data_IF_246765356165
#
_entry.id   IF_246765356165
#
_cell.length_a   1.000
_cell.length_b   1.000
_cell.length_c   1.000
_cell.angle_alpha   90.00
_cell.angle_beta   90.00
_cell.angle_gamma   90.00
#
_symmetry.space_group_name_H-M   'P 1'
#
loop_
_entity.id
_entity.type
_entity.pdbx_description
1 polymer ?
#
# COMPACT_ATOMS: atom_id res chain seq x y z
N UNK A 1 22.37 26.56 5.51
CA UNK A 1 22.36 26.63 3.96
C UNK A 1 23.32 27.65 3.68
N UNK A 2 23.99 27.72 2.94
CA UNK A 2 25.05 28.83 2.20
C UNK A 2 24.60 29.42 0.90
N UNK A 3 24.18 28.50 0.10
CA UNK A 3 23.99 28.89 -1.60
C UNK A 3 22.59 27.99 -2.00
N UNK A 4 22.23 28.28 -2.87
CA UNK A 4 21.27 27.67 -4.16
C UNK A 4 22.04 27.73 -4.77
N UNK A 5 22.57 26.06 -5.92
CA UNK A 5 23.21 26.18 -7.17
C UNK A 5 22.72 25.65 -8.26
N UNK A 6 22.13 26.36 -9.79
CA UNK A 6 21.59 25.92 -10.31
C UNK A 6 22.30 26.84 -11.79
N UNK A 7 21.97 26.43 -13.35
CA UNK A 7 22.30 27.24 -14.25
C UNK A 7 23.14 28.01 -14.52
N UNK A 8 24.39 27.78 -13.79
CA UNK A 8 25.42 29.46 -13.79
C UNK A 8 26.77 28.67 -13.42
N UNK A 9 26.91 27.26 -13.94
CA UNK A 9 28.46 26.77 -14.22
C UNK A 9 28.63 26.29 -12.18
N UNK A 10 27.80 25.89 -11.53
CA UNK A 10 27.85 25.26 -10.88
C UNK A 10 28.37 26.31 -9.40
N UNK A 11 28.14 28.04 -9.84
CA UNK A 11 28.85 28.63 -8.81
C UNK A 11 28.22 28.91 -7.66
N UNK A 12 28.48 28.76 -6.68
CA UNK A 12 28.13 28.79 -5.05
C UNK A 12 28.46 30.13 -4.39
N UNK A 13 28.73 31.56 -5.13
CA UNK A 13 28.52 33.21 -4.27
C UNK A 13 27.71 33.49 -5.55
N UNK A 14 27.25 33.35 -6.65
CA UNK A 14 26.05 33.53 -6.82
C UNK A 14 24.60 34.06 -6.11
N UNK A 15 24.53 33.14 -5.79
CA UNK A 15 22.78 32.93 -5.39
C UNK A 15 22.87 32.24 -3.50
N UNK A 16 23.23 33.02 -2.54
CA UNK A 16 23.67 33.01 -1.38
C UNK A 16 22.11 33.06 -0.47
N UNK A 17 21.89 32.67 0.16
CA UNK A 17 20.37 32.68 1.21
C UNK A 17 20.83 33.41 1.86
N UNK A 18 19.97 34.16 2.43
CA UNK A 18 19.88 35.23 4.19
C UNK A 18 19.19 34.37 4.58
N UNK A 19 19.74 34.36 6.11
CA UNK A 19 19.68 33.76 7.15
C UNK A 19 18.29 34.11 7.96
N UNK A 20 17.33 34.05 8.30
CA UNK A 20 16.38 33.88 8.63
C UNK A 20 16.22 33.80 10.42
N UNK A 21 15.21 34.38 11.11
CA UNK A 21 15.17 33.90 12.52
C UNK A 21 14.62 32.18 12.57
N UNK A 22 14.68 31.13 13.71
CA UNK A 22 14.35 29.90 13.77
C UNK A 22 15.22 28.95 13.19
N UNK A 23 16.06 29.47 12.43
CA UNK A 23 17.11 28.55 11.61
C UNK A 23 16.93 28.34 9.92
N UNK A 24 15.98 29.23 9.96
CA UNK A 24 15.50 29.12 8.60
C UNK A 24 16.00 29.94 7.44
N UNK A 25 15.92 29.84 6.54
CA UNK A 25 16.94 30.85 5.24
C UNK A 25 16.04 30.79 4.06
N UNK A 26 16.20 31.72 3.46
CA UNK A 26 15.44 32.79 2.21
C UNK A 26 16.51 32.84 1.47
N UNK A 27 15.80 32.83 0.08
CA UNK A 27 16.61 33.14 -1.38
C UNK A 27 15.59 33.55 -2.37
N UNK A 28 15.80 34.60 -2.76
CA UNK A 28 14.55 35.19 -3.89
C UNK A 28 15.41 35.49 -5.12
N UNK A 29 15.33 35.01 -5.99
CA UNK A 29 15.75 34.97 -7.64
C UNK A 29 15.06 35.63 -7.99
N UNK A 30 15.70 36.50 -8.78
CA UNK A 30 14.91 37.56 -9.67
C UNK A 30 14.70 37.04 -10.78
N UNK A 31 13.66 37.20 -12.00
CA UNK A 31 13.14 36.95 -13.22
C UNK A 31 14.38 37.11 -14.07
N UNK A 32 14.53 37.11 -15.30
CA UNK A 32 14.96 37.27 -16.31
C UNK A 32 14.60 39.00 -16.58
N UNK A 33 15.44 38.99 -18.17
CA UNK A 33 15.01 40.61 -18.18
C UNK A 33 13.94 40.44 -19.03
N UNK A 34 13.44 39.38 -19.40
CA UNK A 34 12.05 38.99 -20.39
C UNK A 34 11.48 38.47 -19.95
N UNK A 35 11.44 38.55 -18.31
CA UNK A 35 10.21 38.29 -17.03
C UNK A 35 10.12 36.80 -17.24
N UNK A 36 10.68 35.63 -18.15
CA UNK A 36 10.79 34.41 -17.58
C UNK A 36 11.79 33.95 -16.19
N UNK A 37 11.30 32.71 -15.78
CA UNK A 37 11.91 32.16 -14.59
C UNK A 37 13.55 31.49 -14.87
N UNK A 38 14.26 32.77 -13.60
CA UNK A 38 15.40 32.45 -14.09
C UNK A 38 16.15 31.00 -14.06
N UNK A 39 15.31 29.94 -13.11
CA UNK A 39 15.32 28.76 -13.28
C UNK A 39 14.94 27.73 -14.19
N UNK A 40 15.34 27.27 -15.39
CA UNK A 40 14.65 26.24 -16.66
C UNK A 40 14.55 25.42 -16.11
N UNK A 41 13.18 25.09 -16.79
CA UNK A 41 12.42 24.01 -16.23
C UNK A 41 13.47 22.53 -16.53
N UNK A 42 13.37 21.53 -15.70
CA UNK A 42 14.64 20.50 -15.84
C UNK A 42 15.50 20.71 -15.81
N UNK A 43 16.39 21.75 -15.10
CA UNK A 43 17.39 22.23 -14.89
C UNK A 43 17.78 21.57 -13.49
N UNK A 44 18.57 20.52 -13.12
CA UNK A 44 19.55 20.25 -12.15
C UNK A 44 19.97 21.51 -10.67
N UNK A 45 18.96 21.34 -9.83
CA UNK A 45 19.26 22.65 -8.64
C UNK A 45 19.93 22.05 -7.28
N UNK A 46 20.64 22.47 -6.33
CA UNK A 46 21.54 21.95 -5.21
C UNK A 46 21.30 22.47 -4.25
N UNK A 47 21.52 22.52 -2.98
CA UNK A 47 21.50 23.12 -2.20
C UNK A 47 22.81 23.11 -1.41
N UNK A 48 23.54 23.86 -1.35
CA UNK A 48 25.06 24.22 -0.40
C UNK A 48 24.93 24.28 1.05
N UNK A 49 25.60 23.29 1.51
CA UNK A 49 25.78 23.60 2.88
C UNK A 49 26.47 23.69 3.53
N UNK A 50 27.54 24.79 4.13
CA UNK A 50 28.38 24.86 4.89
C UNK A 50 29.01 24.53 6.01
N UNK A 51 29.32 24.21 6.81
CA UNK A 51 29.53 23.71 8.13
C UNK A 51 31.24 23.67 8.52
N UNK A 52 31.56 24.59 9.45
CA UNK A 52 32.75 24.25 9.96
C UNK A 52 33.87 24.30 8.86
N UNK A 53 33.97 25.38 8.04
CA UNK A 53 34.58 25.00 6.24
C UNK A 53 34.28 24.33 5.41
N UNK A 54 33.72 23.25 5.90
CA UNK A 54 33.00 22.16 4.78
C UNK A 54 32.07 22.16 3.88
N UNK A 55 31.73 22.15 3.16
CA UNK A 55 30.58 22.66 2.17
C UNK A 55 30.04 21.35 1.41
N UNK A 56 28.92 20.93 1.58
CA UNK A 56 28.37 20.15 1.12
C UNK A 56 26.99 20.15 0.12
N UNK A 57 26.79 19.34 -1.13
CA UNK A 57 25.77 19.57 -1.62
C UNK A 57 24.64 18.61 -0.86
N UNK A 58 23.78 18.96 -1.14
CA UNK A 58 22.01 18.48 -0.52
C UNK A 58 20.84 18.91 -1.43
N UNK A 59 20.04 17.71 -1.78
CA UNK A 59 19.11 17.79 -1.99
C UNK A 59 18.16 18.63 -1.12
N UNK A 60 16.98 19.43 -1.59
CA UNK A 60 15.61 19.67 -0.97
C UNK A 60 15.13 18.62 -0.22
N UNK A 61 14.97 19.22 0.90
CA UNK A 61 13.92 18.14 1.81
C UNK A 61 12.09 18.84 1.04
N UNK A 62 11.92 19.59 0.62
CA UNK A 62 10.94 20.13 -0.53
C UNK A 62 10.93 19.85 -1.97
N UNK A 63 11.99 18.80 -1.84
CA UNK A 63 12.42 18.64 -3.66
C UNK A 63 10.70 18.13 -4.10
N UNK A 64 10.29 18.47 -5.34
CA UNK A 64 9.04 17.80 -5.90
C UNK A 64 9.35 16.73 -7.12
N UNK A 65 10.30 16.59 -7.56
CA UNK A 65 11.09 15.80 -8.71
C UNK A 65 12.00 15.74 -8.47
N UNK A 66 13.11 14.53 -8.56
CA UNK A 66 14.09 14.14 -8.52
C UNK A 66 14.60 13.04 -9.49
N UNK A 67 15.70 12.61 -10.12
CA UNK A 67 15.96 11.97 -11.43
C UNK A 67 17.28 10.93 -10.94
N UNK A 68 17.67 10.25 -11.28
CA UNK A 68 18.89 9.42 -10.98
C UNK A 68 19.30 9.01 -12.57
N UNK A 69 20.21 9.68 -13.31
CA UNK A 69 21.08 9.38 -14.31
C UNK A 69 21.58 7.46 -14.83
N UNK A 70 21.10 7.09 -15.57
CA UNK A 70 21.95 5.59 -15.46
C UNK A 70 23.35 5.59 -15.26
N UNK A 71 24.26 6.48 -15.15
CA UNK A 71 25.61 6.63 -15.32
C UNK A 71 26.04 7.11 -13.44
N UNK A 72 25.47 6.83 -12.97
CA UNK A 72 25.16 7.31 -11.36
C UNK A 72 24.53 6.78 -10.53
N UNK A 73 24.94 6.76 -9.24
CA UNK A 73 23.77 6.34 -8.04
C UNK A 73 23.48 7.50 -7.43
N UNK A 74 23.55 8.78 -8.06
CA UNK A 74 23.46 9.49 -7.12
C UNK A 74 22.16 10.36 -7.69
N UNK A 75 21.19 10.57 -7.03
CA UNK A 75 19.98 11.39 -7.23
C UNK A 75 20.81 12.87 -7.17
N UNK A 76 19.39 13.39 -8.35
CA UNK A 76 19.62 14.58 -8.29
C UNK A 76 18.22 15.08 -8.73
N UNK A 77 17.89 16.69 -7.92
CA UNK A 77 17.14 17.56 -7.71
C UNK A 77 16.36 17.96 -8.97
N UNK A 78 15.58 17.82 -9.67
CA UNK A 78 14.90 18.43 -11.06
C UNK A 78 14.20 19.90 -10.50
N UNK A 79 14.39 20.75 -11.11
CA UNK A 79 13.70 21.74 -11.01
C UNK A 79 12.24 21.56 -12.10
N UNK A 80 11.18 20.99 -10.80
CA UNK A 80 10.09 20.48 -11.94
C UNK A 80 8.80 22.30 -12.05
N UNK A 81 8.84 22.83 -12.99
CA UNK A 81 7.81 23.69 -13.52
C UNK A 81 7.50 24.31 -15.03
N UNK A 82 6.62 22.58 -14.94
CA UNK A 82 6.41 22.74 -16.77
C UNK A 82 5.55 23.93 -16.75
N UNK A 83 5.91 24.04 -18.24
CA UNK A 83 4.65 25.52 -18.85
C UNK A 83 3.51 25.34 -18.56
N UNK A 84 2.82 23.41 -18.88
CA UNK A 84 1.57 23.26 -18.84
C UNK A 84 1.42 21.99 -17.81
N UNK A 85 0.75 22.53 -16.56
CA UNK A 85 0.14 21.82 -15.51
C UNK A 85 -0.85 21.00 -15.80
N UNK A 86 -0.99 19.86 -15.95
CA UNK A 86 -2.62 18.93 -15.62
C UNK A 86 -2.99 19.44 -14.54
N UNK A 87 -4.50 19.79 -15.42
CA UNK A 87 -5.55 19.93 -14.10
C UNK A 87 -6.18 18.74 -13.90
N UNK A 88 -6.66 18.54 -12.85
CA UNK A 88 -7.77 17.26 -12.49
C UNK A 88 -8.83 18.08 -13.12
N UNK A 89 -9.32 16.97 -14.17
CA UNK A 89 -10.73 16.83 -14.97
C UNK A 89 -11.99 16.21 -14.04
N UNK A 90 -11.52 15.11 -13.50
CA UNK A 90 -12.41 14.60 -12.68
C UNK A 90 -12.52 15.09 -11.01
N UNK A 91 -13.95 15.37 -10.88
CA UNK A 91 -14.66 15.18 -8.99
C UNK A 91 -13.82 13.69 -8.81
N UNK A 92 -13.77 14.01 -7.28
CA UNK A 92 -13.15 13.13 -6.52
C UNK A 92 -14.91 11.91 -6.45
N UNK A 93 -14.72 10.97 -6.74
CA UNK A 93 -15.88 9.72 -6.03
C UNK A 93 -16.61 10.03 -4.66
N UNK A 94 -17.62 10.10 -4.27
CA UNK A 94 -18.12 10.24 -2.97
C UNK A 94 -18.16 8.62 -2.17
N UNK A 95 -17.62 8.81 -0.96
CA UNK A 95 -17.07 8.09 -0.01
C UNK A 95 -18.02 6.86 -0.13
N UNK A 96 -17.19 5.64 -0.21
CA UNK A 96 -17.99 4.25 -0.75
C UNK A 96 -18.67 4.22 0.69
N UNK A 97 -19.71 3.59 0.80
CA UNK A 97 -20.00 2.59 2.27
C UNK A 97 -19.00 1.31 2.52
N UNK A 98 -18.50 0.55 1.78
CA UNK A 98 -17.54 -0.03 2.43
C UNK A 98 -16.19 0.03 1.16
N UNK A 99 -15.40 -0.11 1.59
CA UNK A 99 -13.58 -0.18 0.54
C UNK A 99 -13.56 -1.54 0.24
N UNK A 100 -13.83 -1.51 -0.84
CA UNK A 100 -13.09 -2.69 -1.72
C UNK A 100 -11.53 -2.37 -2.44
N UNK A 101 -10.50 -2.57 -1.86
CA UNK A 101 -9.34 -1.97 -1.96
C UNK A 101 -8.53 -3.16 -3.35
N UNK A 102 -8.34 -2.33 -4.08
CA UNK A 102 -6.87 -3.02 -4.57
C UNK A 102 -5.66 -2.68 -4.30
N UNK A 103 -4.61 -3.14 -3.96
CA UNK A 103 -3.37 -3.25 -3.80
C UNK A 103 -2.41 -2.99 -4.66
N UNK A 104 -1.65 -1.70 -5.53
CA UNK A 104 -1.30 -2.12 -6.17
C UNK A 104 0.19 -1.31 -6.22
N UNK A 105 0.89 -2.01 -7.16
CA UNK A 105 2.53 -1.17 -6.80
C UNK A 105 2.76 -1.05 -8.76
N UNK A 106 2.89 0.46 -9.11
CA UNK A 106 2.78 0.41 -10.35
C UNK A 106 3.97 -0.14 -11.09
N UNK A 107 5.38 0.17 -10.33
CA UNK A 107 6.27 -0.50 -11.11
C UNK A 107 6.52 -1.95 -11.41
N UNK A 108 5.54 -2.24 -10.99
CA UNK A 108 5.49 -3.71 -11.26
C UNK A 108 4.68 -4.86 -12.16
N UNK A 109 3.49 -3.71 -12.62
CA UNK A 109 2.34 -3.84 -12.88
C UNK A 109 2.14 -4.11 -14.44
N UNK A 110 3.85 -4.21 -14.83
CA UNK A 110 3.70 -5.12 -16.13
C UNK A 110 4.07 -6.50 -16.27
N UNK A 111 3.28 -7.35 -17.18
CA UNK A 111 3.92 -8.64 -17.79
C UNK A 111 5.03 -9.28 -18.62
N UNK A 112 6.52 -7.80 -18.62
CA UNK A 112 7.43 -7.63 -19.12
C UNK A 112 8.27 -7.12 -17.86
N UNK A 113 9.24 -8.20 -17.77
CA UNK A 113 10.28 -7.72 -16.77
C UNK A 113 10.73 -6.44 -16.77
N UNK A 114 10.56 -5.07 -16.02
CA UNK A 114 11.15 -3.71 -16.37
C UNK A 114 9.88 -2.77 -15.26
N UNK A 115 10.61 -1.70 -14.97
CA UNK A 115 9.59 -0.70 -14.47
C UNK A 115 8.72 -0.23 -15.45
N UNK A 116 7.23 -0.52 -15.03
CA UNK A 116 6.28 -0.32 -15.98
C UNK A 116 5.70 1.08 -15.58
N UNK A 117 5.52 2.12 -16.39
CA UNK A 117 4.92 3.26 -15.87
C UNK A 117 3.67 3.81 -15.72
N UNK A 118 4.02 4.97 -14.99
CA UNK A 118 2.14 5.01 -14.54
C UNK A 118 0.87 5.34 -15.58
N UNK A 119 1.47 6.02 -17.05
CA UNK A 119 0.46 5.73 -18.04
C UNK A 119 0.01 4.77 -18.32
N UNK A 120 0.64 3.58 -18.22
CA UNK A 120 0.41 1.95 -18.84
C UNK A 120 -0.45 1.90 -17.75
N UNK A 121 -0.16 1.72 -16.38
CA UNK A 121 -0.80 1.39 -15.46
C UNK A 121 -2.26 2.19 -15.50
N UNK A 122 -2.17 3.35 -15.68
CA UNK A 122 -3.64 4.06 -15.09
C UNK A 122 -4.38 3.56 -16.76
N UNK A 123 -3.95 3.20 -18.21
CA UNK A 123 -4.37 2.61 -18.89
C UNK A 123 -5.10 1.53 -19.29
N UNK A 124 -4.22 0.36 -18.86
CA UNK A 124 -3.92 -1.44 -19.01
C UNK A 124 -4.33 -2.02 -17.29
N UNK A 125 -4.37 -0.95 -16.35
CA UNK A 125 -4.15 -1.84 -15.16
C UNK A 125 -6.03 -1.21 -14.35
N UNK A 126 -5.88 -0.17 -14.10
CA UNK A 126 -6.97 0.25 -13.25
C UNK A 126 -8.36 0.06 -14.57
N UNK A 127 -8.40 -0.09 -15.36
CA UNK A 127 -10.00 -0.25 -15.92
C UNK A 127 -10.03 -1.82 -15.47
N UNK A 128 -8.87 -2.83 -15.73
CA UNK A 128 -8.84 -3.96 -15.09
C UNK A 128 -9.57 -4.13 -14.21
N UNK A 129 -8.89 -3.48 -12.50
CA UNK A 129 -9.36 -2.73 -11.45
C UNK A 129 -10.76 -2.67 -11.53
N UNK A 130 -11.40 -1.51 -12.36
CA UNK A 130 -12.58 -1.12 -12.46
C UNK A 130 -13.51 -2.13 -12.61
N UNK A 131 -13.36 -2.99 -13.87
CA UNK A 131 -14.17 -3.90 -14.06
C UNK A 131 -14.17 -5.17 -13.13
N UNK A 132 -13.02 -5.70 -12.43
CA UNK A 132 -13.48 -6.62 -10.93
C UNK A 132 -14.34 -5.95 -9.69
N UNK A 133 -14.84 -4.93 -10.15
CA UNK A 133 -15.94 -4.50 -8.99
C UNK A 133 -15.32 -3.68 -7.69
N UNK A 134 -13.73 -3.21 -7.56
CA UNK A 134 -13.09 -2.59 -6.90
C UNK A 134 -13.42 -1.05 -6.62
N UNK A 135 -13.50 -0.36 -5.81
CA UNK A 135 -13.76 1.10 -6.06
C UNK A 135 -12.69 2.08 -5.07
N UNK A 136 -11.70 1.34 -5.06
CA UNK A 136 -10.75 1.70 -3.50
C UNK A 136 -9.09 0.90 -4.75
N UNK A 137 -8.55 2.19 -4.52
CA UNK A 137 -6.98 1.65 -4.94
C UNK A 137 -6.07 1.91 -4.24
N UNK A 138 -5.02 0.84 -3.40
CA UNK A 138 -3.73 1.46 -2.38
C UNK A 138 -2.62 1.97 -3.62
N UNK A 139 -2.55 2.91 -3.59
CA UNK A 139 -1.33 2.89 -4.20
C UNK A 139 0.41 3.15 -3.45
N UNK A 140 1.20 1.60 -3.49
CA UNK A 140 2.03 1.35 -3.17
C UNK A 140 3.43 2.56 -3.41
N UNK A 141 4.57 2.54 -3.03
CA UNK A 141 5.66 3.13 -3.95
C UNK A 141 5.66 4.49 -4.56
N UNK A 142 4.77 5.22 -3.82
CA UNK A 142 4.78 6.99 -4.85
C UNK A 142 5.87 7.86 -4.34
N UNK A 143 5.56 7.33 -2.94
CA UNK A 143 6.91 8.41 -2.01
C UNK A 143 8.42 7.84 -2.70
N UNK A 144 8.77 9.07 -3.24
CA UNK A 144 10.65 8.59 -3.95
C UNK A 144 10.90 7.77 -2.72
N UNK A 145 12.11 7.07 -3.12
CA UNK A 145 12.85 5.96 -2.50
C UNK A 145 13.77 5.38 -3.40
N UNK A 146 14.80 5.50 -3.13
CA UNK A 146 16.24 5.43 -3.87
C UNK A 146 16.50 3.92 -3.98
N UNK A 147 16.09 2.79 -3.49
CA UNK A 147 16.47 1.25 -3.22
C UNK A 147 14.82 0.82 -3.56
N UNK A 148 15.11 0.66 -4.98
CA UNK A 148 13.42 -0.24 -5.38
C UNK A 148 13.42 -0.96 -4.40
N UNK A 149 14.20 -2.49 -4.37
CA UNK A 149 13.91 -3.63 -3.95
C UNK A 149 13.36 -3.34 -1.74
N UNK A 150 13.25 -2.24 -1.80
CA UNK A 150 12.80 -1.41 -0.09
C UNK A 150 10.87 -1.46 -0.73
N UNK A 151 10.49 -1.65 -1.91
CA UNK A 151 9.16 -1.73 -2.06
C UNK A 151 8.66 -0.36 -1.50
N UNK A 152 9.21 1.03 -1.46
CA UNK A 152 8.84 2.51 -1.33
C UNK A 152 9.16 2.38 0.39
N UNK A 153 9.47 1.79 1.29
CA UNK A 153 9.12 1.60 2.51
C UNK A 153 10.43 2.18 2.48
N UNK A 154 11.73 2.09 2.24
CA UNK A 154 12.93 3.40 2.00
C UNK A 154 12.85 4.70 1.42
N UNK A 155 11.43 5.43 2.21
CA UNK A 155 12.02 7.03 1.70
C UNK A 155 13.06 7.48 2.57
N UNK A 156 13.50 8.31 1.81
CA UNK A 156 14.90 8.75 2.61
C UNK A 156 15.09 9.58 3.33
N UNK A 157 14.42 9.81 4.17
CA UNK A 157 14.02 10.90 5.43
C UNK A 157 13.39 10.30 6.78
N UNK A 158 13.96 10.15 7.73
CA UNK A 158 13.48 9.78 9.08
C UNK A 158 13.29 11.17 10.20
N UNK A 159 11.99 11.56 10.02
CA UNK A 159 11.43 12.07 11.07
C UNK A 159 11.35 12.08 12.57
N UNK A 160 11.40 13.44 13.16
CA UNK A 160 11.32 13.13 14.66
C UNK A 160 9.64 14.45 15.04
N UNK A 161 8.66 13.57 15.29
CA UNK A 161 7.66 14.27 15.16
C UNK A 161 7.59 15.83 16.15
N UNK A 162 7.90 15.37 17.10
CA UNK A 162 8.67 16.79 18.38
C UNK A 162 8.85 17.92 18.15
N UNK A 163 9.21 17.83 16.78
CA UNK A 163 9.68 19.29 16.12
C UNK A 163 9.05 20.11 15.54
N UNK A 164 8.92 20.74 15.65
CA UNK A 164 7.70 21.91 14.88
C UNK A 164 7.82 21.67 13.73
N UNK A 165 8.98 22.17 12.84
CA UNK A 165 9.48 22.31 11.87
C UNK A 165 9.11 20.89 10.78
N UNK A 166 9.26 20.02 11.63
CA UNK A 166 8.96 17.91 11.37
C UNK A 166 7.39 18.00 11.41
N UNK A 167 6.57 18.46 12.12
CA UNK A 167 5.25 18.83 12.29
C UNK A 167 4.70 19.27 11.04
N UNK A 168 5.46 20.99 10.33
CA UNK A 168 5.55 21.51 9.60
C UNK A 168 5.20 20.70 8.54
N UNK A 169 6.34 20.02 8.09
CA UNK A 169 7.15 19.29 6.86
C UNK A 169 5.82 18.01 6.96
N UNK A 170 5.45 17.14 7.71
CA UNK A 170 4.98 16.13 7.53
C UNK A 170 3.28 16.79 7.26
N UNK A 171 2.81 17.45 7.93
CA UNK A 171 1.01 18.39 7.69
C UNK A 171 1.48 18.62 6.31
N UNK A 172 2.05 19.36 5.92
CA UNK A 172 2.33 19.89 4.66
C UNK A 172 2.76 18.43 3.80
N UNK A 173 3.10 17.62 3.53
CA UNK A 173 3.28 16.75 2.92
C UNK A 173 1.53 16.06 2.92
N UNK A 174 1.11 15.70 3.80
CA UNK A 174 -0.12 14.58 3.49
C UNK A 174 -1.15 15.91 2.92
N UNK A 175 -0.94 17.60 3.14
CA UNK A 175 -1.86 18.11 2.59
C UNK A 175 -1.22 18.35 0.92
N UNK A 176 -0.34 18.35 0.47
CA UNK A 176 0.33 18.39 -0.76
C UNK A 176 0.16 17.20 -1.40
N UNK A 177 -0.22 15.83 -1.08
CA UNK A 177 -0.39 14.55 -2.12
C UNK A 177 -2.34 14.59 -2.02
N UNK A 178 -2.98 15.16 -1.48
CA UNK A 178 -4.63 15.92 -1.28
C UNK A 178 -4.64 16.74 -2.33
N UNK A 179 -4.18 18.06 -2.35
CA UNK A 179 -4.56 19.30 -3.57
C UNK A 179 -3.56 18.89 -4.09
N UNK A 180 -2.36 18.28 -4.63
CA UNK A 180 -1.76 18.26 -6.00
C UNK A 180 -1.88 17.08 -6.69
N UNK A 181 -1.95 15.74 -5.95
CA UNK A 181 -2.00 14.52 -6.37
C UNK A 181 -4.01 14.34 -6.65
N UNK A 182 -4.39 14.65 -6.19
CA UNK A 182 -6.03 14.46 -5.89
C UNK A 182 -6.26 12.93 -5.19
N UNK A 183 -5.61 12.58 -4.14
CA UNK A 183 -5.43 11.60 -3.48
C UNK A 183 -6.50 11.97 -2.61
N UNK A 184 -7.11 10.43 -2.34
CA UNK A 184 -8.83 10.60 -1.38
C UNK A 184 -8.28 9.97 -0.15
N UNK A 185 -7.23 9.50 0.24
CA UNK A 185 -7.01 8.73 1.55
C UNK A 185 -5.61 8.25 1.63
N UNK A 186 -4.99 8.05 3.11
CA UNK A 186 -3.73 7.58 2.78
C UNK A 186 -3.74 6.06 4.00
N UNK A 187 -3.05 5.38 3.58
CA UNK A 187 -2.87 4.73 4.74
C UNK A 187 -1.57 4.58 4.82
N UNK A 188 -0.97 4.96 6.66
CA UNK A 188 0.14 4.89 7.34
C UNK A 188 0.84 3.62 7.72
N UNK A 189 1.73 3.80 7.28
CA UNK A 189 2.87 2.69 7.22
C UNK A 189 3.57 2.73 8.56
N UNK A 190 3.98 1.49 9.12
CA UNK A 190 4.65 1.09 10.04
C UNK A 190 4.03 1.81 11.31
N UNK A 191 2.85 2.35 11.53
CA UNK A 191 2.40 2.77 12.98
C UNK A 191 2.51 2.54 14.26
N UNK A 192 2.67 0.72 14.47
CA UNK A 192 3.20 0.34 15.31
C UNK A 192 4.69 0.45 15.79
N UNK A 193 5.67 0.74 14.59
CA UNK A 193 7.41 1.43 14.50
C UNK A 193 7.04 2.80 15.04
N UNK A 194 5.56 3.72 15.02
CA UNK A 194 5.94 4.89 15.33
C UNK A 194 5.53 4.81 17.11
N UNK A 195 4.56 4.34 17.19
CA UNK A 195 3.43 4.19 18.38
C UNK A 195 4.03 3.67 19.89
N UNK A 196 5.57 3.45 19.70
CA UNK A 196 6.40 2.38 20.32
C UNK A 196 7.44 2.41 20.34
N UNK A 197 8.26 2.67 21.53
CA UNK A 197 9.60 2.95 21.44
C UNK A 197 10.25 1.66 21.10
N UNK A 198 9.97 0.88 21.59
CA UNK A 198 10.24 -0.57 21.22
C UNK A 198 10.17 -0.68 19.59
N UNK A 199 9.50 -0.06 19.21
CA UNK A 199 9.12 -0.66 17.49
C UNK A 199 8.11 -1.70 17.26
N UNK A 200 7.72 -2.46 18.62
CA UNK A 200 7.01 -3.80 18.19
C UNK A 200 8.04 -4.98 18.54
N UNK A 201 9.42 -4.59 18.10
CA UNK A 201 9.89 -5.48 17.86
C UNK A 201 10.67 -6.65 19.02
N UNK A 202 10.33 -6.15 19.73
CA UNK A 202 10.76 -7.20 21.23
C UNK A 202 9.78 -7.50 22.31
N UNK A 203 8.11 -7.11 21.79
CA UNK A 203 7.01 -7.04 22.51
C UNK A 203 6.72 -8.08 22.53
N UNK A 204 5.70 -9.10 23.48
CA UNK A 204 5.43 -10.21 22.96
C UNK A 204 3.71 -9.68 22.40
N UNK A 205 3.10 -8.71 22.80
CA UNK A 205 1.84 -8.38 22.09
C UNK A 205 0.73 -9.08 22.83
N UNK A 206 1.01 -9.82 24.04
CA UNK A 206 0.24 -10.70 24.72
C UNK A 206 -1.00 -10.52 25.18
N UNK A 207 -1.80 -9.37 24.45
CA UNK A 207 -3.09 -8.65 25.04
C UNK A 207 -3.70 -8.23 26.21
N UNK A 208 -2.53 -7.25 26.86
CA UNK A 208 -2.71 -6.63 27.75
C UNK A 208 -2.45 -5.05 28.14
N UNK A 209 -3.58 -4.66 28.85
CA UNK A 209 -3.54 -3.07 28.36
C UNK A 209 -2.70 -2.27 28.82
N UNK A 210 -1.75 -2.74 29.61
CA UNK A 210 -0.30 -1.80 30.16
C UNK A 210 0.62 -2.11 29.03
N UNK A 211 0.66 -2.64 28.20
CA UNK A 211 1.50 -2.69 26.98
C UNK A 211 0.61 -1.58 26.16
N UNK A 212 -0.07 -1.13 25.63
CA UNK A 212 -0.71 -0.08 25.16
C UNK A 212 -0.03 1.26 25.57
N UNK A 213 -0.38 0.98 27.21
CA UNK A 213 -0.84 2.37 27.91
C UNK A 213 0.54 2.25 28.56
N UNK A 214 1.68 2.74 28.67
CA UNK A 214 2.99 2.77 29.31
C UNK A 214 4.22 3.59 28.81
N UNK A 215 5.32 3.43 29.71
CA UNK A 215 6.67 4.66 29.17
C UNK A 215 6.85 4.36 27.77
N UNK A 216 6.40 3.00 27.40
CA UNK A 216 7.06 2.20 25.71
C UNK A 216 6.19 3.42 24.96
N UNK A 217 4.79 3.63 25.17
CA UNK A 217 4.18 4.51 24.22
C UNK A 217 4.63 5.97 23.97
N UNK A 218 4.77 5.80 22.76
CA UNK A 218 5.46 7.27 22.29
C UNK A 218 4.49 8.11 21.80
N UNK A 219 4.28 9.19 22.75
CA UNK A 219 3.57 10.37 22.80
C UNK A 219 3.28 11.19 22.11
N UNK A 220 4.86 11.61 21.28
CA UNK A 220 4.90 12.58 19.98
C UNK A 220 4.37 12.37 18.83
N UNK A 221 4.65 11.09 19.13
CA UNK A 221 4.19 10.16 17.15
C UNK A 221 2.68 9.83 17.20
N UNK A 222 1.58 9.47 18.84
CA UNK A 222 0.48 9.68 19.10
C UNK A 222 0.01 11.19 18.81
N UNK A 223 0.35 12.28 19.39
CA UNK A 223 0.03 13.62 18.83
C UNK A 223 0.39 13.68 17.68
N UNK A 224 1.27 13.56 17.00
CA UNK A 224 1.45 13.83 15.40
C UNK A 224 0.08 13.40 14.39
N UNK A 225 -0.09 11.47 14.94
CA UNK A 225 -1.28 10.76 14.30
C UNK A 225 -2.86 11.33 14.52
N UNK A 226 -2.54 12.06 15.80
CA UNK A 226 -4.22 12.73 16.12
C UNK A 226 -4.16 14.16 15.30
N UNK A 227 -2.89 14.82 15.29
CA UNK A 227 -3.10 16.09 14.40
C UNK A 227 -3.13 16.12 12.83
N UNK A 228 -2.63 15.05 12.53
CA UNK A 228 -2.63 14.46 11.22
C UNK A 228 -3.91 14.41 10.27
N UNK A 229 -4.68 13.29 11.53
CA UNK A 229 -6.37 12.54 11.44
C UNK A 229 -7.62 14.03 11.07
N UNK A 230 -6.86 14.33 12.41
CA UNK A 230 -8.09 16.18 12.64
C UNK A 230 -7.99 16.87 11.87
N UNK A 231 -6.71 17.00 11.12
CA UNK A 231 -6.59 17.96 10.08
C UNK A 231 -7.11 17.83 8.49
N UNK A 232 -6.68 16.53 8.36
CA UNK A 232 -7.16 15.93 7.10
C UNK A 232 -8.87 15.21 7.23
N UNK A 233 -9.45 14.91 8.17
CA UNK A 233 -11.00 14.91 8.62
C UNK A 233 -11.59 16.20 8.31
N UNK A 234 -11.13 17.62 9.10
CA UNK A 234 -11.63 18.48 9.70
C UNK A 234 -11.92 19.78 7.91
N UNK A 235 -10.31 19.32 7.16
CA UNK A 235 -10.46 20.15 5.77
C UNK A 235 -10.96 19.52 4.90
N UNK A 236 -10.93 18.49 4.56
CA UNK A 236 -11.44 16.91 3.40
C UNK A 236 -12.10 16.25 4.19
N UNK A 237 -13.81 16.00 4.73
CA UNK A 237 -14.40 15.04 4.99
C UNK A 237 -14.68 14.01 4.78
N UNK A 238 -13.96 13.74 3.34
CA UNK A 238 -14.14 12.84 2.07
C UNK A 238 -13.20 11.69 2.70
N UNK A 239 -12.04 12.24 2.97
CA UNK A 239 -10.69 11.46 2.87
C UNK A 239 -11.05 10.61 3.67
N UNK A 240 -10.19 9.21 3.64
CA UNK A 240 -9.96 7.82 4.16
C UNK A 240 -8.60 7.55 4.61
N UNK A 241 -8.52 7.51 6.34
CA UNK A 241 -7.25 6.77 6.64
C UNK A 241 -7.17 5.75 7.18
N UNK A 242 -6.15 5.08 6.98
CA UNK A 242 -5.74 3.33 7.31
C UNK A 242 -4.39 3.23 8.04
N UNK A 243 -4.64 2.60 8.94
CA UNK A 243 -3.29 2.33 9.73
C UNK A 243 -2.77 1.00 9.61
N UNK A 244 -1.82 0.56 9.24
CA UNK A 244 -0.49 -0.43 9.68
C UNK A 244 -0.01 -0.83 11.02
N UNK A 245 -1.11 -1.13 11.81
CA UNK A 245 -1.01 -1.57 12.97
C UNK A 245 -0.93 -3.09 13.37
N UNK A 246 0.18 -3.54 13.84
CA UNK A 246 -0.38 -5.05 14.57
C UNK A 246 -0.73 -5.13 16.03
N UNK A 247 -0.09 -3.96 16.44
CA UNK A 247 -0.11 -4.39 18.11
C UNK A 247 -1.86 -4.31 18.71
N UNK A 248 -2.52 -4.24 18.18
CA UNK A 248 -3.47 -3.91 18.78
C UNK A 248 -4.25 -2.97 19.11
N UNK A 249 -3.87 -1.57 19.21
CA UNK A 249 -3.77 -0.55 20.15
C UNK A 249 -5.41 0.03 20.41
N UNK A 250 -5.67 0.05 21.20
CA UNK A 250 -7.71 0.47 21.60
C UNK A 250 -7.41 1.70 21.20
N UNK A 251 -8.54 2.00 20.50
CA UNK A 251 -9.04 3.48 20.39
C UNK A 251 -8.50 3.98 19.04
N UNK A 252 -7.40 3.34 18.36
CA UNK A 252 -6.44 3.71 17.26
C UNK A 252 -7.35 4.48 16.23
N UNK A 253 -8.70 3.74 16.06
CA UNK A 253 -10.02 3.80 14.77
C UNK A 253 -11.08 4.54 15.14
N UNK A 254 -10.84 5.07 17.00
CA UNK A 254 -12.19 6.25 16.85
C UNK A 254 -11.71 7.91 17.09
N UNK A 255 -13.03 8.84 17.00
CA UNK A 255 -12.73 9.95 16.40
C UNK A 255 -11.51 10.59 17.67
N UNK A 256 -11.01 11.98 16.66
CA UNK A 256 -9.77 12.57 17.93
C UNK A 256 -10.64 13.14 19.28
N UNK A 257 -11.90 13.91 18.68
CA UNK A 257 -13.01 14.12 19.86
C UNK A 257 -13.22 13.46 20.89
N UNK A 258 -13.04 11.78 20.64
CA UNK A 258 -13.62 10.90 21.30
C UNK A 258 -12.42 10.41 22.48
N UNK A 259 -11.24 11.17 21.79
CA UNK A 259 -9.46 10.72 22.47
C UNK A 259 -9.32 9.61 22.05
N UNK A 260 -9.68 9.33 20.59
CA UNK A 260 -9.15 8.14 19.89
C UNK A 260 -7.91 8.89 18.83
N UNK A 261 -7.03 7.89 18.09
CA UNK A 261 -5.87 8.70 17.30
C UNK A 261 -6.64 8.91 16.09
N UNK A 262 -7.93 9.05 15.69
CA UNK A 262 -8.76 9.87 14.34
C UNK A 262 -8.50 8.69 13.17
N UNK A 263 -7.86 7.61 12.96
CA UNK A 263 -8.24 6.62 11.59
C UNK A 263 -9.41 5.91 12.08
N UNK A 264 -10.04 5.89 10.24
CA UNK A 264 -11.11 5.71 9.46
C UNK A 264 -11.01 3.71 9.95
N UNK A 265 -9.57 3.08 9.29
CA UNK A 265 -9.47 1.91 9.78
C UNK A 265 -8.61 1.42 10.15
N UNK A 266 -7.84 0.06 10.23
CA UNK A 266 -6.95 -0.72 10.36
C UNK A 266 -6.68 -1.59 10.06
N UNK A 267 -5.47 -2.26 9.14
CA UNK A 267 -5.64 -3.48 8.67
C UNK A 267 -5.52 -4.98 9.82
N UNK A 268 -6.49 -5.56 9.01
CA UNK A 268 -6.63 -6.98 10.13
C UNK A 268 -4.78 -8.03 9.76
N UNK A 269 -4.22 -7.58 10.34
CA UNK A 269 -2.90 -8.49 10.35
C UNK A 269 -2.94 -10.11 10.74
N UNK A 270 -3.46 -10.23 11.19
CA UNK A 270 -3.52 -11.27 12.05
C UNK A 270 -4.18 -12.41 10.64
N UNK A 271 -5.38 -12.08 10.17
CA UNK A 271 -5.74 -13.35 9.03
C UNK A 271 -4.86 -13.64 8.29
N UNK A 272 -4.41 -12.97 7.38
CA UNK A 272 -2.95 -13.71 6.69
C UNK A 272 -1.80 -14.89 7.49
N UNK A 273 -1.27 -14.55 8.52
CA UNK A 273 -0.68 -15.02 9.64
C UNK A 273 -1.70 -16.47 9.99
N UNK A 274 -2.78 -16.87 10.14
CA UNK A 274 -3.61 -17.39 10.09
C UNK A 274 -3.74 -18.35 9.05
N UNK A 275 -3.74 -18.24 7.89
CA UNK A 275 -3.96 -19.00 6.69
C UNK A 275 -2.73 -19.53 6.29
N UNK A 276 -1.81 -18.65 6.35
CA UNK A 276 -0.30 -19.28 6.39
C UNK A 276 -0.20 -20.61 7.10
N UNK A 277 -0.39 -20.28 8.62
CA UNK A 277 0.04 -21.28 9.93
C UNK A 277 -0.87 -22.40 9.55
N UNK A 278 -2.21 -22.27 8.87
CA UNK A 278 -3.02 -23.30 8.64
C UNK A 278 -2.11 -24.04 7.03
N UNK A 279 -2.40 -23.77 6.27
CA UNK A 279 -2.00 -24.18 4.91
C UNK A 279 -0.15 -24.83 4.77
N UNK A 280 0.50 -24.40 6.25
CA UNK A 280 1.81 -24.66 6.18
C UNK A 280 2.03 -25.74 7.39
N UNK A 281 1.96 -25.66 8.12
CA UNK A 281 1.74 -26.79 9.32
C UNK A 281 0.47 -27.69 9.63
N UNK A 282 -0.71 -28.05 8.81
CA UNK A 282 -2.30 -28.39 8.98
C UNK A 282 -2.34 -28.65 8.23
N UNK A 283 -3.13 -30.74 8.17
CA UNK A 283 -3.89 -31.25 7.20
C UNK A 283 -5.19 -30.57 7.16
N UNK A 284 -5.92 -30.40 6.29
CA UNK A 284 -7.18 -30.08 5.93
C UNK A 284 -8.09 -31.05 7.33
N UNK A 285 -8.06 -32.15 7.43
CA UNK A 285 -8.47 -32.76 8.74
C UNK A 285 -8.60 -32.42 10.10
N UNK A 286 -7.55 -31.54 9.94
CA UNK A 286 -7.04 -31.02 11.36
C UNK A 286 -7.17 -29.57 11.39
N UNK A 287 -8.01 -29.18 10.54
CA UNK A 287 -8.67 -27.51 10.18
C UNK A 287 -9.66 -27.30 11.35
N UNK A 288 -9.49 -26.46 12.72
CA UNK A 288 -10.68 -26.28 13.51
C UNK A 288 -11.23 -24.59 12.97
N UNK A 289 -12.60 -25.67 12.67
CA UNK A 289 -13.53 -24.33 12.00
C UNK A 289 -13.57 -23.38 13.04
N UNK A 290 -13.57 -23.56 14.19
CA UNK A 290 -14.16 -22.98 15.68
C UNK A 290 -12.55 -21.61 15.73
N UNK A 291 -11.84 -22.09 15.38
CA UNK A 291 -10.42 -20.90 15.89
C UNK A 291 -10.60 -20.38 14.52
N UNK A 292 -10.82 -20.87 13.18
CA UNK A 292 -11.24 -19.80 12.14
C UNK A 292 -11.72 -18.91 12.30
N UNK A 293 -13.02 -19.04 12.65
CA UNK A 293 -13.86 -18.19 12.92
C UNK A 293 -13.53 -17.01 13.91
N UNK A 294 -13.33 -17.82 14.74
CA UNK A 294 -13.12 -16.97 16.24
C UNK A 294 -11.29 -15.90 15.87
N UNK A 295 -10.62 -16.23 14.65
CA UNK A 295 -9.85 -15.63 14.21
C UNK A 295 -10.50 -14.30 13.51
N UNK A 296 -11.36 -14.33 12.19
CA UNK A 296 -11.87 -13.84 11.48
C UNK A 296 -12.74 -12.56 12.26
N UNK A 297 -13.42 -12.97 13.46
CA UNK A 297 -14.16 -12.66 13.76
C UNK A 297 -13.73 -11.55 15.28
N UNK A 298 -12.83 -12.15 16.05
CA UNK A 298 -12.13 -11.52 16.82
C UNK A 298 -11.02 -9.79 16.75
N UNK A 299 -12.18 -8.76 16.43
CA UNK A 299 -12.18 -7.41 16.18
C UNK A 299 -12.88 -6.78 17.66
N UNK A 300 -11.76 -5.73 17.36
CA UNK A 300 -12.82 -4.56 18.42
C UNK A 300 -13.74 -4.21 17.90
N UNK A 301 -15.32 -4.04 18.64
CA UNK A 301 -16.57 -3.65 17.86
C UNK A 301 -16.32 -2.23 18.07
N UNK A 302 -16.55 -1.63 17.33
CA UNK A 302 -16.62 -0.06 17.22
C UNK A 302 -15.23 0.68 16.43
N UNK A 303 -14.79 -0.46 16.13
CA UNK A 303 -13.10 0.11 15.18
C UNK A 303 -12.83 -0.35 13.82
N UNK A 304 -13.19 -0.28 12.87
CA UNK A 304 -13.38 -0.88 11.88
C UNK A 304 -11.94 -1.78 11.28
N UNK A 305 -12.37 -2.44 10.58
CA UNK A 305 -10.73 -3.43 9.84
C UNK A 305 -10.83 -3.55 8.69
N UNK A 306 -10.00 -3.54 7.66
CA UNK A 306 -9.52 -3.86 5.99
C UNK A 306 -9.29 -5.56 6.73
N UNK A 307 -9.72 -6.59 5.89
CA UNK A 307 -9.83 -7.49 5.58
C UNK A 307 -8.91 -8.31 3.96
N UNK A 308 -8.46 -9.22 4.57
CA UNK A 308 -6.80 -9.44 3.27
C UNK A 308 -7.20 -10.98 3.89
N UNK A 309 -7.04 -11.64 2.83
CA UNK A 309 -6.34 -13.09 3.11
C UNK A 309 -4.99 -13.25 2.90
N UNK A 310 -3.97 -12.52 1.76
CA UNK A 310 -2.79 -12.51 1.59
C UNK A 310 -2.43 -11.35 1.36
N UNK A 311 -1.52 -10.64 1.99
CA UNK A 311 -0.27 -9.19 1.25
C UNK A 311 0.30 -9.14 0.53
N UNK A 312 0.91 -8.30 -0.13
CA UNK A 312 2.24 -7.79 -0.45
C UNK A 312 3.40 -8.72 0.28
N UNK A 313 3.34 -8.86 1.80
CA UNK A 313 5.02 -9.47 1.69
C UNK A 313 4.70 -10.84 1.67
N UNK A 314 3.53 -11.91 1.82
CA UNK A 314 3.47 -13.14 1.37
C UNK A 314 3.70 -13.45 -0.06
N UNK A 315 3.60 -12.14 -0.85
CA UNK A 315 4.11 -12.19 -2.48
C UNK A 315 5.45 -12.24 -2.43
N UNK A 316 6.20 -11.64 -1.47
CA UNK A 316 7.48 -11.81 -1.75
C UNK A 316 8.47 -13.10 -1.43
N UNK A 317 9.72 -12.55 -2.14
CA UNK A 317 10.61 -13.87 -2.15
C UNK A 317 10.84 -14.19 -0.80
N UNK A 318 11.00 -15.92 -0.40
CA UNK A 318 10.65 -16.37 1.01
C UNK A 318 10.02 -16.96 1.39
N UNK A 319 8.60 -16.29 0.85
CA UNK A 319 7.22 -16.73 1.51
C UNK A 319 6.27 -17.45 0.03
N UNK A 320 5.29 -17.49 0.09
CA UNK A 320 4.26 -18.13 -0.88
C UNK A 320 2.84 -17.70 -0.68
N UNK A 321 2.48 -17.33 -2.20
CA UNK A 321 0.92 -17.19 -2.21
C UNK A 321 0.12 -18.52 -1.59
N UNK A 322 -1.00 -17.79 -1.39
CA UNK A 322 -2.42 -18.65 -1.16
C UNK A 322 -2.61 -19.91 -1.92
N UNK A 323 -2.83 -19.36 -3.31
CA UNK A 323 -2.19 -20.45 -4.52
C UNK A 323 -1.59 -21.12 -4.62
N UNK A 324 0.04 -20.69 -4.88
CA UNK A 324 1.23 -21.52 -4.56
C UNK A 324 1.32 -22.35 -3.00
N UNK A 325 0.83 -22.03 -2.23
CA UNK A 325 1.11 -23.04 -0.99
C UNK A 325 -0.25 -23.94 -1.49
N UNK A 326 -1.67 -23.52 -2.24
CA UNK A 326 -2.12 -24.92 -2.00
C UNK A 326 -1.85 -26.01 -3.32
N UNK A 327 -1.53 -25.50 -4.24
CA UNK A 327 -0.98 -26.08 -5.66
C UNK A 327 0.52 -25.82 -5.79
N UNK A 328 1.22 -25.60 -5.45
CA UNK A 328 2.96 -25.33 -5.81
C UNK A 328 3.32 -25.43 -7.04
N UNK A 329 3.83 -26.38 -7.59
CA UNK A 329 4.48 -26.36 -9.07
C UNK A 329 3.50 -27.43 -9.99
N UNK A 330 2.30 -27.59 -9.99
CA UNK A 330 1.11 -28.48 -10.54
C UNK A 330 0.71 -27.37 -11.10
N UNK A 331 0.89 -25.96 -10.62
CA UNK A 331 0.19 -24.67 -11.03
C UNK A 331 0.76 -24.62 -12.88
N UNK A 332 1.70 -25.40 -13.06
CA UNK A 332 2.18 -24.67 -14.29
C UNK A 332 1.77 -26.01 -15.45
N UNK A 333 1.55 -27.38 -15.00
CA UNK A 333 1.42 -27.74 -15.76
C UNK A 333 -0.15 -28.58 -16.06
N UNK A 334 -1.03 -28.34 -14.80
CA UNK A 334 -2.32 -28.81 -14.59
C UNK A 334 -3.41 -27.59 -15.01
N UNK A 335 -3.08 -26.02 -15.38
CA UNK A 335 -4.00 -25.11 -15.19
C UNK A 335 -4.33 -24.73 -16.48
N UNK A 336 -4.75 -25.95 -17.00
CA UNK A 336 -5.18 -25.78 -18.64
C UNK A 336 -6.61 -26.12 -18.56
N UNK A 337 -7.51 -25.78 -19.05
CA UNK A 337 -9.31 -26.13 -19.45
C UNK A 337 -9.07 -27.45 -20.20
N UNK A 338 -7.65 -28.03 -20.88
CA UNK A 338 -7.83 -28.95 -21.81
C UNK A 338 -6.85 -30.42 -20.99
N UNK A 339 -6.79 -30.08 -20.40
CA UNK A 339 -6.03 -30.70 -19.37
C UNK A 339 -6.98 -31.55 -18.03
N UNK A 340 -7.44 -32.92 -17.83
CA UNK A 340 -8.03 -33.07 -16.93
C UNK A 340 -7.38 -32.45 -15.57
N UNK A 341 -8.30 -31.88 -14.35
CA UNK A 341 -7.37 -31.46 -13.22
C UNK A 341 -7.38 -32.63 -12.33
N UNK A 342 -6.12 -32.49 -11.65
CA UNK A 342 -5.58 -33.37 -10.36
C UNK A 342 -6.30 -33.15 -9.18
N UNK A 343 -6.48 -34.24 -8.30
CA UNK A 343 -7.26 -33.61 -7.02
C UNK A 343 -6.40 -32.13 -6.22
N UNK A 344 -5.38 -31.87 -6.69
CA UNK A 344 -4.48 -31.09 -6.17
C UNK A 344 -4.75 -29.39 -6.59
N UNK A 345 -5.11 -29.93 -7.92
CA UNK A 345 -5.71 -28.42 -8.56
C UNK A 345 -7.34 -27.93 -8.17
N UNK A 346 -8.03 -29.10 -8.07
CA UNK A 346 -9.39 -28.89 -8.01
C UNK A 346 -9.48 -28.50 -6.26
N UNK A 347 -8.99 -28.91 -5.60
CA UNK A 347 -8.68 -28.49 -4.09
C UNK A 347 -8.06 -27.07 -4.12
N UNK A 348 -7.14 -27.11 -4.85
CA UNK A 348 -6.29 -25.48 -4.56
C UNK A 348 -7.58 -24.66 -5.32
N UNK A 349 -8.09 -25.01 -6.34
CA UNK A 349 -8.97 -23.82 -7.18
C UNK A 349 -10.22 -23.49 -6.05
N UNK A 350 -10.61 -24.44 -5.24
CA UNK A 350 -11.87 -24.53 -4.59
C UNK A 350 -11.31 -23.85 -2.94
N UNK A 351 -10.43 -23.95 -2.09
CA UNK A 351 -9.78 -23.55 -1.05
C UNK A 351 -9.52 -21.68 -1.61
N UNK A 352 -8.54 -21.64 -2.54
CA UNK A 352 -8.47 -20.56 -2.85
C UNK A 352 -9.68 -19.25 -2.89
N UNK A 353 -10.81 -19.86 -3.72
CA UNK A 353 -12.43 -19.07 -3.30
C UNK A 353 -12.79 -19.17 -2.21
N UNK A 354 -12.84 -20.17 -1.42
CA UNK A 354 -13.16 -20.37 -0.05
C UNK A 354 -12.81 -19.57 1.06
N UNK A 355 -11.27 -19.23 0.88
CA UNK A 355 -10.68 -18.76 1.51
C UNK A 355 -10.45 -17.07 1.56
N UNK A 356 -10.64 -16.58 0.30
CA UNK A 356 -10.84 -14.91 0.54
C UNK A 356 -12.37 -15.21 0.57
N UNK A 357 -13.72 -15.59 0.34
CA UNK A 357 -14.86 -15.32 0.78
C UNK A 357 -14.93 -15.22 1.74
N UNK A 358 -14.28 -16.29 3.01
CA UNK A 358 -14.79 -16.34 4.09
C UNK A 358 -14.11 -14.73 4.49
N UNK A 359 -12.96 -14.88 4.34
CA UNK A 359 -11.86 -13.78 4.46
C UNK A 359 -12.54 -12.45 4.61
N UNK A 360 -13.24 -12.34 3.26
CA UNK A 360 -14.13 -10.99 2.82
C UNK A 360 -15.43 -10.71 3.32
N UNK A 361 -16.11 -11.78 3.91
CA UNK A 361 -17.41 -11.87 4.70
C UNK A 361 -17.56 -11.77 6.39
N UNK A 362 -16.35 -12.66 6.62
CA UNK A 362 -16.44 -12.37 8.13
C UNK A 362 -15.52 -11.07 8.76
N UNK A 363 -14.09 -11.60 7.98
CA UNK A 363 -13.18 -10.34 8.48
C UNK A 363 -13.04 -9.11 9.06
N UNK A 364 -14.06 -8.78 8.17
CA UNK A 364 -14.00 -7.08 8.52
C UNK A 364 -14.74 -6.28 7.88
N UNK A 365 -14.24 -5.14 8.22
CA UNK A 365 -15.87 -3.89 7.40
C UNK A 365 -15.41 -3.48 6.05
N UNK A 366 -14.06 -4.12 5.54
CA UNK A 366 -13.72 -3.84 4.24
C UNK A 366 -12.39 -4.88 4.08
N UNK A 367 -12.55 -4.68 2.10
CA UNK A 367 -11.54 -6.13 1.42
C UNK A 367 -10.70 -5.29 1.12
N UNK A 368 -9.22 -6.21 1.65
CA UNK A 368 -8.23 -5.78 0.50
C UNK A 368 -7.72 -6.91 -0.47
N UNK A 369 -6.91 -6.79 -1.78
CA UNK A 369 -6.51 -7.98 -2.40
C UNK A 369 -5.23 -6.75 -3.08
N UNK A 370 -4.15 -7.67 -2.94
CA UNK A 370 -2.76 -7.51 -3.55
C UNK A 370 -2.82 -8.05 -4.86
N UNK A 371 -2.53 -6.67 -6.18
CA UNK A 371 -2.19 -7.32 -7.68
C UNK A 371 -1.69 -8.55 -7.98
N UNK A 372 -2.47 -9.71 -8.78
CA UNK A 372 -2.12 -10.41 -9.12
C UNK A 372 -2.87 -11.56 -8.79
N UNK A 373 -3.17 -11.55 -7.37
CA UNK A 373 -3.68 -12.44 -6.29
C UNK A 373 -5.06 -12.78 -6.25
N UNK A 374 -6.07 -12.24 -6.90
CA UNK A 374 -7.33 -12.27 -7.32
C UNK A 374 -7.25 -13.92 -8.37
N UNK A 375 -6.45 -13.50 -9.00
CA UNK A 375 -6.60 -14.96 -9.89
C UNK A 375 -5.37 -15.54 -9.54
N UNK A 376 -5.19 -16.16 -8.39
CA UNK A 376 -3.95 -17.15 -8.09
C UNK A 376 -2.81 -16.97 -8.55
N UNK A 377 -1.85 -15.82 -9.17
CA UNK A 377 -0.57 -15.26 -9.53
C UNK A 377 0.39 -16.57 -9.29
N UNK A 378 1.23 -16.90 -10.10
CA UNK A 378 1.69 -18.11 -9.78
C UNK A 378 3.23 -17.82 -9.01
N UNK A 379 4.07 -18.38 -8.82
CA UNK A 379 5.44 -18.08 -8.43
C UNK A 379 5.48 -17.45 -7.49
N UNK A 380 6.62 -15.92 -7.62
CA UNK A 380 6.73 -14.99 -6.23
C UNK A 380 7.43 -13.91 -7.06
N UNK A 381 7.11 -12.87 -6.25
CA UNK A 381 7.59 -11.69 -6.71
C UNK A 381 8.76 -11.51 -5.81
N UNK A 382 10.01 -10.75 -6.58
CA UNK A 382 10.88 -10.72 -5.88
C UNK A 382 12.22 -9.34 -7.28
N UNK A 383 12.67 -8.20 -6.17
CA UNK A 383 12.91 -6.98 -6.67
C UNK A 383 14.31 -7.35 -7.03
N UNK A 384 14.57 -6.22 -8.34
CA UNK A 384 16.15 -6.27 -8.26
C UNK A 384 17.19 -6.11 -7.67
N UNK A 385 18.30 -6.98 -7.18
CA UNK A 385 19.15 -7.09 -5.57
C UNK A 385 20.24 -7.99 -6.53
N UNK A 386 21.41 -7.43 -5.82
CA UNK A 386 22.38 -8.69 -5.78
C UNK A 386 22.44 -9.94 -6.11
N UNK A 387 21.50 -10.39 -4.95
CA UNK A 387 21.42 -11.46 -4.75
C UNK A 387 20.46 -11.99 -6.16
N UNK A 388 19.86 -11.42 -7.03
CA UNK A 388 19.81 -12.30 -8.02
C UNK A 388 20.29 -11.49 -9.22
N UNK A 389 21.23 -11.04 -9.68
CA UNK A 389 21.92 -10.51 -10.61
C UNK A 389 21.13 -9.11 -10.92
N UNK A 390 20.51 -8.64 -10.00
CA UNK A 390 19.60 -7.01 -10.56
C UNK A 390 18.33 -7.72 -11.89
N UNK A 391 18.20 -8.84 -11.34
CA UNK A 391 17.10 -9.48 -12.18
C UNK A 391 15.31 -8.84 -12.06
N UNK A 392 14.89 -8.80 -13.15
CA UNK A 392 13.54 -8.25 -13.18
C UNK A 392 12.57 -9.13 -13.19
N UNK A 393 13.20 -10.43 -13.68
CA UNK A 393 12.19 -11.64 -13.77
C UNK A 393 11.14 -12.10 -13.00
N UNK A 394 11.13 -11.75 -11.80
CA UNK A 394 10.02 -12.16 -10.92
C UNK A 394 9.16 -10.39 -10.40
N UNK A 395 9.77 -9.65 -11.08
CA UNK A 395 9.60 -8.42 -10.95
C UNK A 395 9.00 -7.61 -11.67
N UNK A 396 7.37 -8.50 -12.02
CA UNK A 396 6.41 -8.68 -13.03
C UNK A 396 5.16 -8.94 -12.33
N UNK A 397 3.82 -8.91 -13.29
CA UNK A 397 2.59 -9.63 -13.20
C UNK A 397 1.46 -10.03 -14.57
N UNK A 398 2.08 -11.47 -14.46
CA UNK A 398 1.66 -12.18 -15.60
C UNK A 398 -0.12 -12.11 -16.25
N UNK A 399 -0.40 -10.64 -16.62
CA UNK A 399 -1.85 -10.64 -16.66
C UNK A 399 -2.36 -11.61 -17.94
N UNK A 400 -1.33 -11.91 -18.37
CA UNK A 400 -1.51 -12.98 -19.81
C UNK A 400 -1.77 -13.98 -19.05
N UNK A 401 -2.05 -14.59 -18.08
CA UNK A 401 -2.63 -15.83 -17.42
C UNK A 401 -3.94 -15.77 -17.11
N UNK A 402 -4.76 -14.39 -16.51
CA UNK A 402 -5.79 -13.98 -16.44
C UNK A 402 -6.84 -14.04 -17.51
N UNK A 403 -6.26 -13.50 -18.60
CA UNK A 403 -7.13 -13.19 -20.00
C UNK A 403 -6.70 -14.83 -20.91
N UNK A 404 -6.14 -15.35 -20.85
CA UNK A 404 -6.27 -16.83 -21.70
C UNK A 404 -7.80 -17.31 -21.44
N UNK A 405 -8.81 -17.49 -21.84
CA UNK A 405 -9.68 -18.74 -21.72
C UNK A 405 -9.31 -20.25 -21.78
N UNK A 406 -7.97 -20.45 -21.89
CA UNK A 406 -7.58 -21.98 -21.97
C UNK A 406 -6.89 -22.24 -20.96
N UNK A 407 -7.15 -21.10 -20.12
CA UNK A 407 -6.42 -21.50 -18.53
C UNK A 407 -7.35 -21.23 -17.09
N UNK A 408 -7.50 -22.42 -15.98
CA UNK A 408 -8.14 -22.07 -15.03
C UNK A 408 -7.87 -20.84 -13.94
N UNK A 409 -7.13 -20.00 -14.00
CA UNK A 409 -6.70 -18.65 -13.40
C UNK A 409 -7.79 -17.25 -14.34
N UNK A 410 -8.83 -17.69 -15.03
CA UNK A 410 -9.95 -16.92 -15.53
C UNK A 410 -11.16 -17.39 -14.83
N UNK A 411 -11.09 -18.63 -14.21
CA UNK A 411 -11.97 -19.42 -12.67
C UNK A 411 -12.18 -19.10 -11.72
N UNK A 412 -10.88 -18.15 -11.06
CA UNK A 412 -10.52 -17.84 -10.12
C UNK A 412 -10.88 -16.36 -10.14
N UNK A 413 -10.27 -15.29 -11.18
CA UNK A 413 -10.74 -13.93 -11.86
C UNK A 413 -12.24 -13.22 -11.59
N UNK A 414 -12.70 -14.67 -12.35
CA UNK A 414 -14.56 -14.48 -11.81
C UNK A 414 -15.20 -14.66 -10.66
N UNK A 415 -14.50 -15.07 -9.56
CA UNK A 415 -15.30 -15.77 -8.50
C UNK A 415 -15.65 -14.44 -7.65
N UNK A 416 -14.75 -13.65 -7.24
CA UNK A 416 -15.32 -12.37 -6.26
C UNK A 416 -16.12 -11.10 -7.34
N UNK A 417 -15.66 -11.10 -8.96
CA UNK A 417 -16.59 -10.13 -9.38
C UNK A 417 -18.22 -10.19 -9.34
N UNK A 418 -18.83 -11.59 -9.14
CA UNK A 418 -19.73 -12.25 -9.32
C UNK A 418 -20.27 -11.96 -8.08
N UNK A 419 -19.45 -12.20 -6.98
CA UNK A 419 -19.90 -11.19 -5.28
C UNK A 419 -20.36 -9.78 -5.57
N UNK A 420 -19.37 -9.16 -6.07
CA UNK A 420 -19.34 -7.81 -5.79
C UNK A 420 -20.77 -7.35 -6.94
N UNK A 421 -21.38 -8.14 -7.83
CA UNK A 421 -22.52 -8.08 -8.27
C UNK A 421 -23.74 -7.73 -7.89
N UNK A 422 -24.20 -6.68 -7.34
CA UNK A 422 -26.06 -6.68 -6.86
C UNK A 422 -26.88 -7.85 -7.35
N UNK A 423 -26.82 -8.38 -8.30
CA UNK A 423 -27.40 -9.81 -8.68
C UNK A 423 -26.87 -11.24 -7.86
N UNK A 424 -26.12 -11.29 -7.02
CA UNK A 424 -25.81 -12.28 -5.71
C UNK A 424 -26.83 -12.57 -4.69
N UNK A 425 -28.24 -12.01 -4.30
CA UNK A 425 -29.45 -12.33 -3.84
C UNK A 425 -29.83 -13.14 -4.42
N UNK A 426 -29.65 -13.78 -6.11
CA UNK A 426 -30.57 -14.45 -6.51
C UNK A 426 -29.78 -15.80 -6.54
N UNK A 427 -28.36 -15.51 -6.51
CA UNK A 427 -27.57 -17.14 -6.50
C UNK A 427 -27.22 -17.87 -4.99
N UNK A 428 -27.45 -16.54 -4.00
CA UNK A 428 -27.78 -17.53 -2.50
C UNK A 428 -29.29 -18.93 -2.52
N UNK A 429 -30.31 -18.06 -3.46
CA UNK A 429 -31.65 -18.76 -3.28
C UNK A 429 -31.20 -19.85 -4.13
N UNK A 430 -30.29 -20.22 -4.81
CA UNK A 430 -29.81 -21.66 -5.50
C UNK A 430 -29.09 -22.15 -4.40
N UNK A 431 -28.37 -21.81 -3.17
CA UNK A 431 -28.00 -22.84 -2.35
C UNK A 431 -28.48 -23.32 -0.80
N UNK A 432 -30.03 -22.66 -1.36
CA UNK A 432 -31.09 -23.29 0.18
C UNK A 432 -31.08 -24.92 -0.27
N UNK A 433 -30.64 -26.39 0.20
CA UNK A 433 -30.83 -27.36 -0.23
C UNK A 433 -32.52 -27.37 0.70
N UNK A 434 -33.60 -27.62 -0.73
CA UNK A 434 -34.64 -28.27 0.19
C UNK A 434 -34.55 -29.50 0.80
N UNK A 435 -35.23 -28.78 2.21
CA UNK A 435 -35.35 -30.00 2.96
C UNK A 435 -36.55 -30.80 2.66
N UNK A 436 -36.76 -31.79 1.42
CA UNK A 436 -37.76 -32.50 1.91
C UNK A 436 -37.34 -33.90 1.46
N UNK A 437 -36.38 -34.66 1.82
CA UNK A 437 -36.44 -35.84 2.07
C UNK A 437 -37.43 -36.92 2.63
N UNK A 438 -38.18 -37.28 1.52
CA UNK A 438 -39.14 -38.23 2.43
C UNK A 438 -38.58 -39.47 2.94
N UNK A 439 -38.64 -39.53 4.30
CA UNK A 439 -38.71 -40.81 5.02
C UNK A 439 -40.11 -41.44 4.95
N UNK A 440 -40.22 -42.70 4.16
CA UNK A 440 -41.08 -43.54 4.28
C UNK A 440 -40.42 -44.71 4.68
N UNK A 441 -40.83 -44.60 6.16
CA UNK A 441 -40.73 -45.55 7.24
C UNK A 441 -41.95 -47.20 6.78
N UNK A 442 -41.66 -47.85 6.27
CA UNK A 442 -42.55 -48.70 6.07
C UNK A 442 -42.14 -49.81 7.40
N UNK A 443 -43.04 -50.32 8.18
CA UNK A 443 -43.66 -50.97 9.55
C UNK A 443 -43.08 -50.37 10.44
#
# INVERSE_FOLDING_TARGET
CTSCVFSDGWNRETHKYTREEHGKWRLVVPPNADGSCAIPHNSIIKIAVTRQGHTVDKLSPWATYVTRPKETVVYHQQFFNPPNRYQLKHPRPSKPESLRIYEAHVGISSPEGKVNSYRAFADDVIPRIARQGYNTIQLMAVMEHVYYASFGYQVTSFFAPARIETLRFLLSNIRWWVEEYGFDGFRFDGVTSMIYHSHGIADSLSGGYPMYFGLNADTDSLVYLMLANDFLHKKYPQIITIAEEVSGMPALCRPVDEGGQGFDYRLAMALPDMWIKILKHMKDEDWKIGDIVHTLENRRWGEPNVAYAESHDQALVGDKTIAFWLMDKEMYDFMSLTTPYTPIIERGIALHKMIRLLTMALGGEAWLNFIGNEFGHPEWLDFPRVGNNESFHYCRRQFNLADDELLSTALLYLSLTTVFNPCFSCFLSCFTVSEEEHYTLQL
#
